data_IF_901401312824
#
_entry.id   IF_901401312824
#
_cell.length_a   1.000
_cell.length_b   1.000
_cell.length_c   1.000
_cell.angle_alpha   90.00
_cell.angle_beta   90.00
_cell.angle_gamma   90.00
#
_symmetry.space_group_name_H-M   'P 1'
#
loop_
_entity.id
_entity.type
_entity.pdbx_description
1 polymer ?
#
# COMPACT_ATOMS: atom_id res chain seq x y z
N UNK A 1 38.68 -10.84 -31.76
CA UNK A 1 38.40 -11.72 -31.31
C UNK A 1 37.88 -11.11 -29.60
N UNK A 2 37.22 -10.76 -29.18
CA UNK A 2 35.43 -11.52 -29.59
C UNK A 2 34.43 -10.70 -29.38
N UNK A 3 33.08 -10.96 -30.03
CA UNK A 3 31.99 -10.03 -30.32
C UNK A 3 31.31 -10.35 -28.66
N UNK A 4 30.70 -8.59 -28.32
CA UNK A 4 29.73 -8.58 -27.35
C UNK A 4 28.48 -9.20 -27.90
N UNK A 5 28.09 -10.03 -27.69
CA UNK A 5 26.65 -11.01 -27.88
C UNK A 5 25.31 -10.03 -27.34
N UNK A 6 24.97 -9.60 -27.92
CA UNK A 6 23.56 -8.75 -28.15
C UNK A 6 22.81 -9.66 -27.19
N UNK A 7 22.22 -9.30 -25.43
CA UNK A 7 21.65 -9.46 -24.98
C UNK A 7 20.13 -8.94 -25.68
N UNK A 8 19.56 -10.57 -26.27
CA UNK A 8 17.92 -10.04 -26.65
C UNK A 8 17.32 -9.73 -25.53
N UNK A 9 16.95 -8.34 -25.75
CA UNK A 9 15.82 -8.03 -24.94
C UNK A 9 14.36 -8.47 -24.76
N UNK A 10 14.35 -9.91 -24.14
CA UNK A 10 13.40 -10.87 -24.44
C UNK A 10 11.85 -9.55 -23.33
N UNK A 11 11.20 -9.09 -23.70
CA UNK A 11 10.33 -8.36 -23.28
C UNK A 11 8.84 -9.40 -22.52
N UNK A 12 8.67 -9.36 -21.23
CA UNK A 12 7.95 -8.92 -20.37
C UNK A 12 7.19 -8.76 -19.36
N UNK A 13 7.83 -7.76 -18.50
CA UNK A 13 7.38 -6.95 -17.47
C UNK A 13 8.02 -5.42 -17.80
N UNK A 14 8.18 -4.51 -18.40
CA UNK A 14 8.50 -3.11 -18.57
C UNK A 14 7.94 -2.64 -17.55
N UNK A 15 6.83 -3.08 -16.67
CA UNK A 15 5.68 -1.52 -16.02
C UNK A 15 6.45 -1.64 -14.37
N UNK A 16 7.85 -1.93 -14.41
CA UNK A 16 7.93 -1.52 -12.66
C UNK A 16 8.50 -0.34 -12.36
N UNK A 17 8.63 0.45 -12.83
CA UNK A 17 8.69 1.77 -12.46
C UNK A 17 7.98 3.21 -12.74
N UNK A 18 6.81 2.67 -13.51
CA UNK A 18 5.78 4.04 -13.75
C UNK A 18 4.56 4.47 -12.18
N UNK A 19 4.85 3.29 -10.80
CA UNK A 19 3.69 3.30 -10.12
C UNK A 19 4.25 4.61 -8.54
N UNK A 20 5.74 4.11 -8.31
CA UNK A 20 6.67 4.27 -7.88
C UNK A 20 6.44 6.45 -8.23
N UNK A 21 6.64 6.54 -9.03
CA UNK A 21 6.41 7.86 -9.56
C UNK A 21 5.85 8.65 -9.82
N UNK A 22 4.42 8.25 -9.38
CA UNK A 22 2.91 8.61 -9.15
C UNK A 22 2.27 8.99 -7.62
N UNK A 23 3.18 8.67 -6.80
CA UNK A 23 3.29 8.93 -5.47
C UNK A 23 4.03 10.03 -5.38
N UNK A 24 4.58 10.45 -5.85
CA UNK A 24 4.91 12.18 -5.74
C UNK A 24 3.85 12.92 -5.79
N UNK A 25 2.94 12.84 -6.20
CA UNK A 25 1.44 13.69 -6.01
C UNK A 25 0.76 14.00 -5.24
N UNK A 26 0.77 12.63 -4.44
CA UNK A 26 -0.51 12.64 -3.29
C UNK A 26 0.08 12.29 -2.21
N UNK A 27 0.17 12.33 -0.87
CA UNK A 27 -0.01 12.05 0.72
C UNK A 27 -0.29 10.43 0.39
N UNK A 28 -0.36 9.63 -0.56
CA UNK A 28 -0.74 7.73 -0.85
C UNK A 28 0.75 7.10 -0.20
N UNK A 29 0.21 6.21 0.53
CA UNK A 29 1.73 5.44 0.49
C UNK A 29 1.46 3.97 -0.11
N UNK A 30 2.21 3.85 -0.46
CA UNK A 30 2.15 2.27 -1.34
C UNK A 30 2.91 0.53 -1.31
N UNK A 31 2.23 -0.26 -1.34
CA UNK A 31 2.40 -1.14 -0.84
C UNK A 31 2.90 -2.36 -2.23
N UNK A 32 3.78 -2.54 -2.15
CA UNK A 32 4.23 -3.31 -3.55
C UNK A 32 4.46 -4.84 -2.58
N UNK A 33 3.93 -5.76 -3.23
CA UNK A 33 3.60 -7.24 -3.40
C UNK A 33 3.94 -8.02 -4.35
N UNK A 34 4.34 -7.61 -5.56
CA UNK A 34 5.15 -8.11 -6.63
C UNK A 34 6.43 -9.18 -6.26
N UNK A 35 6.98 -8.89 -5.54
CA UNK A 35 8.81 -9.79 -5.11
C UNK A 35 8.27 -11.09 -4.21
N UNK A 36 6.71 -11.26 -3.62
CA UNK A 36 6.20 -12.52 -3.30
C UNK A 36 5.84 -12.85 -4.78
N UNK A 37 4.99 -12.79 -5.52
CA UNK A 37 3.86 -12.95 -6.44
C UNK A 37 4.35 -13.11 -8.01
N UNK A 38 5.92 -12.94 -8.01
CA UNK A 38 6.59 -13.14 -8.88
C UNK A 38 7.78 -12.70 -8.81
N UNK A 39 8.39 -13.87 -7.82
CA UNK A 39 10.10 -13.58 -7.48
C UNK A 39 11.07 -13.87 -8.51
N UNK A 40 10.99 -14.34 -9.79
CA UNK A 40 11.96 -14.67 -10.73
C UNK A 40 11.55 -13.64 -12.10
N UNK A 41 12.51 -14.02 -12.85
CA UNK A 41 12.10 -13.11 -14.48
C UNK A 41 10.95 -13.10 -14.87
N UNK A 42 10.98 -14.95 -14.71
CA UNK A 42 9.88 -15.72 -14.91
C UNK A 42 8.58 -16.10 -14.29
N UNK A 43 7.67 -15.41 -14.06
CA UNK A 43 6.86 -16.07 -13.03
C UNK A 43 6.17 -17.33 -13.10
N UNK A 44 6.68 -17.57 -12.08
CA UNK A 44 6.23 -19.22 -11.31
C UNK A 44 4.47 -19.39 -11.27
N UNK A 45 3.85 -20.55 -12.06
CA UNK A 45 2.67 -21.24 -11.73
C UNK A 45 2.91 -21.62 -10.51
N UNK A 46 3.59 -22.15 -10.05
CA UNK A 46 3.57 -22.82 -8.30
C UNK A 46 4.28 -22.19 -7.63
N UNK A 47 4.02 -21.86 -6.73
CA UNK A 47 5.00 -21.79 -5.29
C UNK A 47 4.96 -21.85 -3.90
N UNK A 48 5.88 -23.01 -3.54
CA UNK A 48 5.39 -23.33 -2.00
C UNK A 48 4.39 -24.43 -2.14
N UNK A 49 4.14 -25.22 -3.27
CA UNK A 49 3.05 -26.29 -3.95
C UNK A 49 1.68 -25.57 -3.68
N UNK A 50 1.42 -24.43 -4.21
CA UNK A 50 0.34 -23.57 -4.13
C UNK A 50 0.57 -23.09 -5.73
N UNK A 51 -0.67 -23.28 -6.22
CA UNK A 51 -1.06 -22.66 -7.79
C UNK A 51 -1.32 -21.42 -7.48
N UNK A 52 -0.24 -20.21 -8.02
CA UNK A 52 -0.40 -19.09 -7.92
C UNK A 52 -1.19 -18.16 -9.27
N UNK A 53 -1.57 -18.40 -9.96
CA UNK A 53 -2.23 -17.96 -10.67
C UNK A 53 -3.78 -19.01 -11.38
N UNK A 54 -4.78 -18.33 -10.97
CA UNK A 54 -6.33 -19.18 -11.55
C UNK A 54 -6.26 -18.81 -13.09
N UNK A 55 -5.64 -17.59 -13.25
CA UNK A 55 -6.02 -17.21 -15.21
C UNK A 55 -4.79 -16.39 -14.93
N UNK A 56 -5.10 -15.46 -16.18
CA UNK A 56 -4.00 -14.53 -17.05
C UNK A 56 -3.96 -13.09 -16.15
N UNK A 57 -4.80 -12.93 -15.27
CA UNK A 57 -5.17 -11.85 -14.33
C UNK A 57 -5.38 -11.61 -13.02
N UNK A 58 -5.70 -12.68 -12.62
CA UNK A 58 -6.19 -13.56 -11.05
C UNK A 58 -5.23 -14.61 -10.77
N UNK A 59 -4.84 -14.00 -8.92
CA UNK A 59 -4.38 -14.51 -8.44
C UNK A 59 -5.24 -15.90 -7.41
N UNK A 60 -4.93 -17.10 -7.57
CA UNK A 60 -5.71 -17.87 -6.85
C UNK A 60 -5.86 -17.58 -5.09
N UNK A 61 -6.75 -17.81 -4.89
CA UNK A 61 -7.93 -18.25 -3.68
C UNK A 61 -6.42 -18.60 -2.33
N UNK A 62 -5.68 -19.70 -2.77
CA UNK A 62 -5.28 -20.09 -1.64
C UNK A 62 -3.94 -19.90 -1.83
N UNK A 63 -3.17 -18.93 -2.90
CA UNK A 63 -2.23 -18.48 -2.91
C UNK A 63 -2.64 -16.60 -2.32
N UNK A 64 -3.63 -16.36 -2.61
CA UNK A 64 -3.93 -15.29 -2.13
C UNK A 64 -3.86 -15.38 0.03
N UNK A 65 -4.91 -16.48 0.62
CA UNK A 65 -4.52 -16.73 1.67
C UNK A 65 -3.74 -16.64 2.09
N UNK A 66 -1.83 -17.96 1.63
CA UNK A 66 -1.21 -17.81 1.79
C UNK A 66 -0.19 -16.52 2.28
N UNK A 67 -0.73 -15.24 1.44
CA UNK A 67 0.03 -13.94 1.11
C UNK A 67 -0.58 -13.02 2.63
N UNK A 68 -1.65 -13.44 3.55
CA UNK A 68 -1.90 -13.11 4.69
C UNK A 68 -0.70 -12.33 5.50
N UNK A 69 0.08 -12.98 5.94
CA UNK A 69 1.27 -12.73 6.91
C UNK A 69 2.53 -11.52 6.25
N UNK A 70 2.41 -11.61 4.69
CA UNK A 70 3.23 -11.11 3.89
C UNK A 70 2.21 -9.11 4.44
N UNK A 71 1.04 -9.47 3.71
CA UNK A 71 0.56 -8.43 3.65
C UNK A 71 0.10 -7.50 4.65
N UNK A 72 -0.14 -8.39 6.22
CA UNK A 72 -0.46 -7.96 6.78
C UNK A 72 0.80 -6.73 7.57
N UNK A 73 2.08 -7.53 7.70
CA UNK A 73 3.78 -7.17 7.75
C UNK A 73 3.66 -5.77 7.30
N UNK A 74 3.65 -5.85 6.22
CA UNK A 74 3.73 -4.53 5.20
C UNK A 74 2.59 -3.53 5.38
N UNK A 75 1.41 -3.67 5.24
CA UNK A 75 0.30 -2.85 5.59
C UNK A 75 0.09 -2.36 7.08
N UNK A 76 0.03 -2.70 7.58
CA UNK A 76 -0.46 -2.46 9.22
C UNK A 76 0.49 -0.86 9.42
N UNK A 77 1.68 -1.22 9.52
CA UNK A 77 2.78 0.14 9.60
C UNK A 77 2.09 1.03 9.20
N UNK A 78 1.65 0.99 7.98
CA UNK A 78 1.17 2.50 7.16
C UNK A 78 -0.66 2.96 7.83
N UNK A 79 -1.02 1.58 7.72
CA UNK A 79 -2.54 1.99 8.78
C UNK A 79 -2.33 2.85 10.42
N UNK A 80 -1.39 2.41 10.76
CA UNK A 80 -1.09 2.75 12.50
C UNK A 80 -0.63 4.61 12.02
N UNK A 81 0.42 5.14 11.18
CA UNK A 81 0.62 6.04 10.53
C UNK A 81 -0.54 7.05 10.24
N UNK A 82 -1.33 6.55 9.48
CA UNK A 82 -2.17 7.24 9.32
C UNK A 82 -3.56 7.49 10.11
N UNK A 83 -3.99 6.60 11.08
CA UNK A 83 -4.85 6.23 12.18
C UNK A 83 -3.78 7.46 13.34
N UNK A 84 -3.14 7.84 13.65
CA UNK A 84 -2.41 8.70 14.26
C UNK A 84 -2.53 10.11 14.12
N UNK A 85 -2.71 9.85 12.54
CA UNK A 85 -2.81 11.75 11.91
C UNK A 85 -4.16 12.20 12.27
N UNK A 86 -5.08 11.64 11.60
CA UNK A 86 -6.43 11.38 12.10
C UNK A 86 -6.78 11.59 13.25
N UNK A 87 -6.46 11.02 14.13
CA UNK A 87 -6.74 11.04 16.06
C UNK A 87 -6.17 12.15 16.19
N UNK A 88 -5.03 12.87 15.73
CA UNK A 88 -4.78 14.25 16.21
C UNK A 88 -5.44 15.30 15.55
N UNK A 89 -5.94 15.27 14.64
CA UNK A 89 -6.30 16.22 14.43
C UNK A 89 -8.07 16.39 14.37
N UNK A 90 -8.85 14.94 15.00
CA UNK A 90 -9.63 15.17 15.48
C UNK A 90 -9.66 15.69 17.14
N UNK A 91 -8.67 15.25 17.66
CA UNK A 91 -8.51 15.93 19.25
C UNK A 91 -8.20 17.69 18.78
N UNK A 92 -7.61 18.16 17.78
CA UNK A 92 -7.30 19.48 17.80
C UNK A 92 -8.83 20.18 17.35
N UNK A 93 -9.65 19.68 16.57
CA UNK A 93 -11.30 19.83 16.38
C UNK A 93 -11.85 20.19 17.22
N UNK A 94 -11.57 19.30 18.46
CA UNK A 94 -12.71 18.65 19.57
C UNK A 94 -12.39 19.78 21.14
N UNK A 95 -10.77 20.46 20.93
CA UNK A 95 -10.62 21.51 21.75
C UNK A 95 -12.00 22.12 21.58
N UNK A 96 -12.92 22.94 22.65
CA UNK A 96 -13.66 23.68 23.09
C UNK A 96 -13.30 25.10 22.58
N UNK A 97 -13.87 25.73 22.01
CA UNK A 97 -13.18 27.00 21.50
C UNK A 97 -13.23 27.83 23.30
N UNK A 98 -11.82 28.14 23.54
CA UNK A 98 -11.70 29.03 24.72
C UNK A 98 -11.93 30.40 24.58
N UNK A 99 -13.37 30.95 23.87
CA UNK A 99 -13.88 32.18 24.13
C UNK A 99 -14.56 31.43 25.64
N UNK A 100 -13.71 32.49 26.58
CA UNK A 100 -14.47 33.18 27.70
C UNK A 100 -15.98 33.85 27.38
N UNK A 101 -16.60 33.25 27.39
CA UNK A 101 -18.29 33.88 27.21
C UNK A 101 -18.37 34.28 28.99
N UNK A 102 -17.74 36.05 29.12
CA UNK A 102 -17.87 36.50 29.95
C UNK A 102 -18.95 37.00 30.13
N UNK A 103 -19.97 36.39 31.23
CA UNK A 103 -20.59 37.35 31.73
C UNK A 103 -22.76 37.53 31.07
N UNK A 104 -23.64 37.14 30.76
CA UNK A 104 -25.08 37.40 31.16
C UNK A 104 -25.66 36.87 31.49
N UNK A 105 -25.91 36.87 32.65
CA UNK A 105 -26.76 35.99 33.70
C UNK A 105 -27.93 36.03 32.67
N UNK A 106 -29.19 34.42 32.74
CA UNK A 106 -30.34 35.08 32.14
C UNK A 106 -31.55 35.45 33.58
N UNK A 107 -32.00 36.82 33.81
CA UNK A 107 -33.17 37.17 34.78
C UNK A 107 -34.18 36.64 33.93
N UNK A 108 -35.01 35.65 34.83
CA UNK A 108 -36.84 35.33 34.39
C UNK A 108 -37.08 36.86 34.64
N UNK A 109 -37.94 37.01 33.59
CA UNK A 109 -39.05 37.84 33.84
C UNK A 109 -40.72 36.90 33.47
#
# INVERSE_FOLDING_TARGET
MGTVVLATRGAVHRRRLAIGMALQQTASSFVNVNDWICPTENCPPVIGNVLVYRDDKHVSKLFADSMLPIVRARLVPHLAAVANTRQSLHHMRSAPPTTTVSGAECRPQ
#
